data_IF_688274562168
#
_entry.id   IF_688274562168
#
_cell.length_a   1.000
_cell.length_b   1.000
_cell.length_c   1.000
_cell.angle_alpha   90.00
_cell.angle_beta   90.00
_cell.angle_gamma   90.00
#
_symmetry.space_group_name_H-M   'P 1'
#
loop_
_entity.id
_entity.type
_entity.pdbx_description
1 polymer ?
#
# COMPACT_ATOMS: atom_id res chain seq x y z
N UNK A 1 14.25 -14.21 -4.37
CA UNK A 1 13.18 -13.58 -4.22
C UNK A 1 12.91 -12.37 -4.54
N UNK A 2 12.09 -11.75 -5.26
CA UNK A 2 12.02 -10.24 -5.55
C UNK A 2 11.22 -9.26 -4.20
N UNK A 3 12.41 -8.22 -4.44
CA UNK A 3 12.05 -7.38 -3.05
C UNK A 3 10.98 -6.74 -3.06
N UNK A 4 9.81 -6.90 -1.87
CA UNK A 4 8.64 -6.67 -1.65
C UNK A 4 8.43 -5.15 -2.64
N UNK A 5 9.24 -4.02 -2.43
CA UNK A 5 8.83 -3.03 -3.29
C UNK A 5 8.94 -3.29 -5.38
N UNK A 6 9.46 -4.19 -5.43
CA UNK A 6 9.23 -4.71 -6.69
C UNK A 6 7.69 -5.35 -7.32
N UNK A 7 7.65 -6.16 -6.24
CA UNK A 7 6.25 -6.65 -6.00
C UNK A 7 5.37 -5.89 -6.00
N UNK A 8 5.03 -4.80 -5.27
CA UNK A 8 4.35 -3.64 -5.19
C UNK A 8 4.03 -2.85 -6.37
N UNK A 9 5.14 -2.70 -6.97
CA UNK A 9 5.14 -1.80 -7.88
C UNK A 9 4.35 -2.30 -9.13
N UNK A 10 4.48 -3.69 -9.18
CA UNK A 10 4.03 -4.36 -10.36
C UNK A 10 2.67 -4.37 -10.03
N UNK A 11 1.64 -4.70 -8.56
CA UNK A 11 0.61 -3.84 -8.50
C UNK A 11 0.07 -3.43 -9.17
N UNK A 12 0.63 -2.28 -8.76
CA UNK A 12 0.05 -1.04 -9.28
C UNK A 12 -0.02 -0.91 -10.78
N UNK A 13 0.91 -0.83 -11.25
CA UNK A 13 1.08 -1.22 -12.57
C UNK A 13 0.02 -2.12 -13.43
N UNK A 14 -0.43 -3.05 -12.28
CA UNK A 14 -1.36 -3.97 -12.72
C UNK A 14 -2.50 -3.62 -12.69
N UNK A 15 -3.04 -2.93 -11.99
CA UNK A 15 -4.12 -2.04 -11.57
C UNK A 15 -4.50 -1.15 -12.35
N UNK A 16 -3.24 -0.51 -13.01
CA UNK A 16 -3.49 0.20 -13.78
C UNK A 16 -3.76 -0.47 -15.47
N UNK A 17 -3.49 -1.21 -15.44
CA UNK A 17 -3.65 -1.89 -16.61
C UNK A 17 -4.56 -2.68 -17.01
N UNK A 18 -5.41 -2.85 -15.50
CA UNK A 18 -6.92 -3.38 -15.59
C UNK A 18 -7.63 -2.13 -15.68
N UNK A 19 -7.69 -1.04 -15.11
CA UNK A 19 -8.06 0.08 -15.42
C UNK A 19 -9.28 0.54 -14.11
N UNK A 20 -8.44 -0.34 -12.75
CA UNK A 20 -8.99 -0.30 -11.99
C UNK A 20 -9.27 0.74 -11.50
N UNK A 21 -10.58 1.18 -10.55
CA UNK A 21 -10.20 2.70 -10.19
C UNK A 21 -10.18 2.61 -8.64
N UNK A 22 -9.92 1.68 -7.60
CA UNK A 22 -9.87 1.37 -6.11
C UNK A 22 -9.56 -0.07 -6.12
N UNK A 23 -8.12 -0.04 -5.08
CA UNK A 23 -7.48 -1.50 -4.59
C UNK A 23 -7.91 -1.20 -3.60
N UNK A 24 -8.09 -2.41 -2.75
CA UNK A 24 -7.93 -3.16 -1.19
C UNK A 24 -6.80 -3.49 -0.81
N UNK A 25 -6.20 -3.15 -0.33
CA UNK A 25 -4.49 -3.18 0.66
C UNK A 25 -4.89 -3.71 2.10
N UNK A 26 -4.71 -4.94 2.28
CA UNK A 26 -4.52 -5.00 3.76
C UNK A 26 -2.92 -5.74 3.76
N UNK A 27 -2.58 -4.56 5.35
CA UNK A 27 -1.08 -4.65 5.96
C UNK A 27 -1.43 -5.95 6.90
N UNK A 28 -0.33 -6.27 7.75
CA UNK A 28 0.08 -6.75 8.90
C UNK A 28 1.11 -7.09 9.63
N UNK A 29 1.14 -6.63 10.33
CA UNK A 29 2.58 -7.04 11.19
C UNK A 29 3.32 -7.30 12.59
N UNK A 30 3.46 -8.37 12.75
CA UNK A 30 3.32 -9.47 13.70
C UNK A 30 4.85 -9.58 14.73
N UNK A 31 5.06 -10.14 15.71
CA UNK A 31 6.30 -10.63 16.38
C UNK A 31 5.93 -11.77 16.89
N UNK A 32 7.50 -12.79 16.90
CA UNK A 32 7.52 -13.88 17.76
C UNK A 32 9.17 -14.23 18.15
N UNK A 33 9.42 -14.39 18.95
CA UNK A 33 10.25 -14.90 19.40
C UNK A 33 11.74 -13.71 19.25
N UNK A 34 11.82 -12.49 19.20
CA UNK A 34 12.45 -11.51 18.87
C UNK A 34 12.45 -11.48 17.21
N UNK A 35 11.89 -11.45 16.69
CA UNK A 35 11.72 -11.73 14.73
C UNK A 35 10.22 -10.97 14.39
N UNK A 36 10.56 -9.71 14.26
CA UNK A 36 9.59 -8.98 13.33
C UNK A 36 9.55 -9.29 11.99
N UNK A 37 7.54 -9.59 11.51
CA UNK A 37 7.69 -9.67 10.28
C UNK A 37 6.43 -8.84 9.58
N UNK A 38 5.74 -8.48 8.75
CA UNK A 38 4.93 -8.09 7.81
C UNK A 38 4.44 -8.49 6.70
N UNK A 39 3.14 -8.46 6.12
CA UNK A 39 2.57 -8.98 5.29
C UNK A 39 2.25 -7.65 4.82
N UNK A 40 1.65 -7.41 3.06
CA UNK A 40 1.12 -7.43 2.21
C UNK A 40 0.29 -7.70 0.87
N UNK A 41 -0.96 -7.64 1.25
CA UNK A 41 -1.98 -8.72 0.60
C UNK A 41 -2.97 -7.57 -0.21
N UNK A 42 -3.10 -7.76 -1.19
CA UNK A 42 -3.99 -7.59 -1.91
C UNK A 42 -4.90 -8.49 -3.37
N UNK A 43 -6.22 -8.54 -3.44
CA UNK A 43 -6.65 -10.03 -3.82
C UNK A 43 -6.67 -9.03 -5.52
N UNK A 44 -7.12 -8.05 -6.03
CA UNK A 44 -7.33 -7.57 -7.07
C UNK A 44 -6.71 -6.39 -7.23
N UNK A 45 -5.69 -6.10 -8.17
CA UNK A 45 -4.80 -7.16 -8.83
C UNK A 45 -3.85 -8.14 -7.37
N UNK A 46 -3.86 -9.49 -7.84
CA UNK A 46 -3.17 -10.20 -6.52
C UNK A 46 -2.03 -9.96 -6.24
N UNK A 47 -1.70 -9.59 -5.34
CA UNK A 47 -0.09 -9.92 -4.90
C UNK A 47 -0.66 -9.92 -3.31
N UNK A 48 0.69 -10.84 -2.72
CA UNK A 48 1.31 -11.23 -1.45
C UNK A 48 2.40 -10.83 -1.34
N UNK A 49 2.87 -9.86 -0.71
CA UNK A 49 4.32 -10.04 -0.67
C UNK A 49 4.66 -10.03 1.15
N UNK A 50 5.86 -10.41 1.85
CA UNK A 50 6.12 -10.30 3.37
C UNK A 50 7.78 -9.72 3.17
N UNK A 51 7.90 -9.05 4.24
CA UNK A 51 9.23 -8.80 5.07
C UNK A 51 9.99 -9.45 6.55
N UNK A 52 10.79 -9.15 6.63
CA UNK A 52 11.38 -9.57 8.02
C UNK A 52 12.35 -8.62 8.04
N UNK A 53 13.08 -7.48 9.42
CA UNK A 53 13.61 -7.09 10.06
C UNK A 53 14.15 -7.84 10.82
N UNK A 54 15.76 -7.19 10.84
CA UNK A 54 16.68 -7.68 11.86
C UNK A 54 17.26 -6.86 13.28
N UNK A 55 16.85 -5.58 12.66
CA UNK A 55 16.82 -4.30 13.62
C UNK A 55 16.65 -4.69 14.68
N UNK A 56 16.98 -4.18 15.71
CA UNK A 56 16.90 -4.19 17.57
C UNK A 56 15.72 -3.94 17.87
N UNK A 57 14.89 -2.99 16.99
CA UNK A 57 13.22 -2.85 17.57
C UNK A 57 12.82 -3.71 16.81
N UNK A 58 11.59 -5.35 17.28
CA UNK A 58 10.72 -6.06 16.79
C UNK A 58 9.58 -5.91 17.21
N UNK A 59 9.21 -5.00 17.52
CA UNK A 59 7.87 -4.66 18.17
C UNK A 59 6.64 -4.96 17.15
N UNK A 60 5.75 -5.46 17.13
CA UNK A 60 4.54 -5.70 16.00
C UNK A 60 4.02 -4.40 15.45
N UNK A 61 4.30 -3.23 16.75
CA UNK A 61 3.52 -1.89 15.91
C UNK A 61 4.62 -1.57 14.50
N UNK A 62 5.99 -1.56 15.37
CA UNK A 62 7.07 -1.36 14.26
C UNK A 62 6.79 -2.12 13.24
N UNK A 63 6.61 -3.65 12.73
CA UNK A 63 6.23 -4.19 11.65
C UNK A 63 5.03 -3.58 10.98
N UNK A 64 4.08 -3.09 11.24
CA UNK A 64 2.78 -2.25 10.80
C UNK A 64 3.39 -1.23 10.38
N UNK A 65 3.88 -0.42 11.03
CA UNK A 65 4.83 0.63 10.12
C UNK A 65 5.37 0.58 8.95
N UNK A 66 6.39 -1.07 9.01
CA UNK A 66 7.29 -1.08 7.77
C UNK A 66 6.62 -1.48 6.62
N UNK A 67 5.74 -2.11 7.03
CA UNK A 67 3.56 -2.78 6.13
C UNK A 67 3.70 -1.42 5.27
N UNK A 68 3.15 -0.55 5.99
CA UNK A 68 2.96 0.97 5.34
C UNK A 68 3.81 1.90 4.68
N UNK A 69 4.87 1.84 5.48
CA UNK A 69 6.41 2.09 4.98
C UNK A 69 6.83 2.24 3.28
N UNK A 70 6.70 0.36 3.40
CA UNK A 70 6.86 -0.02 2.33
C UNK A 70 5.83 0.14 1.19
N UNK A 71 5.04 0.23 1.44
CA UNK A 71 3.42 -0.05 0.48
C UNK A 71 3.34 1.71 0.10
N UNK A 72 3.36 2.91 0.80
CA UNK A 72 3.69 4.09 0.10
C UNK A 72 4.88 4.54 -0.25
N UNK A 73 6.08 3.94 -0.30
CA UNK A 73 7.40 3.85 -0.90
C UNK A 73 6.79 3.84 -2.09
N UNK A 74 6.15 2.37 -2.41
CA UNK A 74 6.10 1.95 -3.83
C UNK A 74 5.17 2.75 -4.45
N UNK A 75 3.70 3.39 -3.71
CA UNK A 75 3.20 4.27 -4.09
C UNK A 75 4.07 5.83 -5.11
N UNK A 76 4.95 6.10 -3.92
CA UNK A 76 5.59 7.47 -4.37
C UNK A 76 6.28 7.20 -5.45
N UNK A 77 6.94 6.06 -5.65
CA UNK A 77 7.69 5.78 -7.16
C UNK A 77 7.06 5.52 -8.02
N UNK A 78 6.16 5.13 -8.56
CA UNK A 78 5.07 5.29 -9.79
C UNK A 78 4.93 6.66 -10.29
N UNK A 79 5.70 7.09 -11.76
CA UNK A 79 5.53 8.14 -12.23
C UNK A 79 3.63 8.14 -12.12
N UNK A 80 2.96 9.47 -11.99
CA UNK A 80 1.62 9.56 -12.17
C UNK A 80 1.27 8.87 -13.37
N UNK A 81 0.26 8.23 -13.67
CA UNK A 81 -0.22 7.69 -14.87
C UNK A 81 -0.51 9.47 -15.52
N UNK A 82 -0.40 9.39 -16.88
CA UNK A 82 -0.77 10.86 -17.98
C UNK A 82 -1.78 11.14 -17.88
N UNK A 83 -2.32 12.22 -17.83
CA UNK A 83 -3.70 13.09 -18.03
C UNK A 83 -4.77 12.47 -18.83
N UNK A 84 -4.98 11.13 -18.84
CA UNK A 84 -5.87 11.09 -19.56
C UNK A 84 -6.97 10.42 -18.33
N UNK A 85 -6.80 10.91 -16.74
CA UNK A 85 -7.70 10.89 -16.11
C UNK A 85 -8.25 12.00 -16.53
N UNK A 86 -8.61 13.12 -17.11
CA UNK A 86 -8.93 14.38 -17.17
C UNK A 86 -9.69 14.57 -17.92
N UNK A 87 -10.85 13.33 -18.82
CA UNK A 87 -11.93 13.72 -19.19
C UNK A 87 -12.74 12.80 -19.03
N UNK A 88 -13.64 13.02 -18.40
CA UNK A 88 -14.58 12.18 -17.69
C UNK A 88 -15.64 12.36 -16.48
N UNK A 89 -15.37 13.55 -15.71
CA UNK A 89 -15.83 13.99 -14.42
C UNK A 89 -16.39 15.51 -14.96
N UNK A 90 -18.01 15.34 -15.17
CA UNK A 90 -18.24 17.15 -15.21
C UNK A 90 -18.17 18.20 -14.21
N UNK A 91 -17.75 19.27 -13.87
CA UNK A 91 -17.00 20.09 -13.22
C UNK A 91 -18.11 20.46 -12.38
N UNK A 92 -18.61 19.80 -11.16
CA UNK A 92 -19.29 19.98 -10.21
C UNK A 92 -19.37 18.61 -9.24
N UNK A 93 -18.64 18.68 -8.75
CA UNK A 93 -18.02 17.92 -7.36
C UNK A 93 -16.67 18.77 -6.96
N UNK A 94 -16.36 19.48 -5.94
CA UNK A 94 -15.50 20.19 -5.17
C UNK A 94 -14.45 19.12 -4.61
N UNK A 95 -13.52 19.40 -4.36
CA UNK A 95 -12.25 18.94 -3.41
C UNK A 95 -12.84 19.43 -1.99
N UNK A 96 -12.95 18.31 -1.28
CA UNK A 96 -13.47 18.79 0.20
C UNK A 96 -13.00 17.73 0.38
N UNK A 97 -11.40 18.23 0.88
CA UNK A 97 -10.29 17.67 1.86
C UNK A 97 -11.39 18.30 3.73
N UNK A 98 -12.07 17.17 3.74
CA UNK A 98 -12.21 17.28 5.42
C UNK A 98 -12.92 15.68 5.92
N UNK A 99 -12.49 15.42 7.24
CA UNK A 99 -13.00 14.46 8.11
C UNK A 99 -12.15 13.05 7.78
N UNK A 100 -10.52 12.92 8.13
CA UNK A 100 -9.79 11.81 8.97
C UNK A 100 -10.67 12.02 10.50
N UNK A 101 -11.24 11.01 10.56
CA UNK A 101 -11.67 11.02 11.99
C UNK A 101 -11.41 9.19 12.73
N UNK A 102 -10.48 9.29 13.13
CA UNK A 102 -10.36 8.20 13.84
C UNK A 102 -11.25 7.51 15.28
N UNK A 103 -11.91 6.53 14.91
CA UNK A 103 -12.81 6.15 16.23
C UNK A 103 -11.81 5.15 16.78
N UNK A 104 -11.00 5.08 17.96
CA UNK A 104 -10.42 4.62 18.75
C UNK A 104 -11.53 4.01 19.81
N UNK A 105 -11.34 2.67 18.91
CA UNK A 105 -12.45 1.93 20.38
C UNK A 105 -11.73 1.66 21.79
#
# INVERSE_FOLDING_TARGET
MDAPLDMLLNLIESAAGQTLQSVIIATDGSSRDGIGSYAIVCDQPRVRCAGADASEDQTPFRMELLALETLLGALSTVRRPSSRWQTGVPAACGFLLNEFSVQAG
#
